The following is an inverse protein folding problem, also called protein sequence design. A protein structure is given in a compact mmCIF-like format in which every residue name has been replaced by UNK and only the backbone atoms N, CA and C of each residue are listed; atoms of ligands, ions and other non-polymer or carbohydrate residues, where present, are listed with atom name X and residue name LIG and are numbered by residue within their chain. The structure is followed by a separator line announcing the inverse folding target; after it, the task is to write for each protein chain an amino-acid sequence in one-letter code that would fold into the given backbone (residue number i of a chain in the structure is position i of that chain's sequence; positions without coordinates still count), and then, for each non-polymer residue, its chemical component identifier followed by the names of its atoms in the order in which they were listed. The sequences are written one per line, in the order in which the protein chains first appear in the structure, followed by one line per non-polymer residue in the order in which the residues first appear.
data_IF_966164845875
#
_entry.id   IF_966164845875
#
_cell.length_a   1.000
_cell.length_b   1.000
_cell.length_c   1.000
_cell.angle_alpha   90.00
_cell.angle_beta   90.00
_cell.angle_gamma   90.00
#
_symmetry.space_group_name_H-M   'P 1'
#
loop_
_entity.id
_entity.type
_entity.pdbx_description
1 polymer ?
#
# COMPACT_ATOMS: atom_id res chain seq x y z
N UNK A 1 -4.67 37.26 -3.81
CA UNK A 1 -5.28 36.26 -4.31
C UNK A 1 -4.77 35.30 -3.13
N UNK A 2 -5.35 34.21 -2.64
CA UNK A 2 -5.45 33.63 -1.52
C UNK A 2 -4.68 32.14 -1.46
N UNK A 3 -3.34 31.38 -0.82
CA UNK A 3 -3.42 30.29 -1.07
C UNK A 3 -3.70 29.64 -0.23
N UNK A 4 -4.36 28.36 -0.70
CA UNK A 4 -5.20 27.88 0.08
C UNK A 4 -4.54 26.70 0.93
N UNK A 5 -5.27 26.76 2.31
CA UNK A 5 -4.06 25.86 3.21
C UNK A 5 -5.16 24.88 4.16
N UNK A 6 -4.85 23.76 3.74
CA UNK A 6 -5.81 22.62 4.57
C UNK A 6 -4.98 22.17 6.04
N UNK A 7 -5.77 22.46 7.15
CA UNK A 7 -5.79 22.00 8.27
C UNK A 7 -5.94 20.57 8.45
N UNK A 8 -4.97 20.13 9.34
CA UNK A 8 -5.17 18.49 9.46
C UNK A 8 -6.66 18.24 9.99
N UNK A 9 -7.31 19.03 10.80
CA UNK A 9 -8.82 18.95 11.25
C UNK A 9 -9.70 19.08 9.95
N UNK A 10 -9.41 19.84 8.78
CA UNK A 10 -10.37 19.87 7.69
C UNK A 10 -9.97 18.69 6.52
N UNK A 11 -9.51 17.81 6.82
CA UNK A 11 -8.71 17.13 6.22
C UNK A 11 -9.92 15.95 5.67
N UNK A 12 -10.36 15.72 5.13
CA UNK A 12 -11.78 14.44 4.78
C UNK A 12 -11.04 13.34 4.01
N UNK A 13 -10.90 12.64 5.23
CA UNK A 13 -10.30 11.04 4.84
C UNK A 13 -11.64 9.58 4.94
N UNK A 14 -11.80 9.47 3.60
CA UNK A 14 -12.64 8.54 3.22
C UNK A 14 -11.95 6.92 3.61
N UNK A 15 -12.71 5.51 3.12
CA UNK A 15 -12.43 4.69 3.25
C UNK A 15 -12.66 4.06 1.84
N UNK A 16 -11.58 3.27 1.20
CA UNK A 16 -11.77 2.56 0.00
C UNK A 16 -11.08 1.29 0.26
N UNK A 17 -12.09 0.29 -0.67
CA UNK A 17 -12.03 -0.97 -0.51
C UNK A 17 -11.62 -1.42 -1.94
N UNK A 18 -10.31 -2.28 -2.46
CA UNK A 18 -9.68 -2.71 -3.56
C UNK A 18 -9.78 -3.73 -3.79
N UNK A 19 -10.11 -4.47 -4.37
CA UNK A 19 -9.66 -6.19 -4.77
C UNK A 19 -8.51 -6.30 -5.73
N UNK A 20 -7.35 -6.58 -5.53
CA UNK A 20 -6.26 -7.34 -5.85
C UNK A 20 -5.88 -8.38 -7.15
N UNK A 21 -7.46 -8.90 -7.01
CA UNK A 21 -7.52 -10.31 -7.64
C UNK A 21 -7.00 -9.73 -9.58
N UNK A 22 -6.28 -10.73 -9.81
CA UNK A 22 -5.59 -10.69 -10.84
C UNK A 22 -5.51 -9.09 -11.74
N UNK A 23 -4.51 -8.42 -11.13
CA UNK A 23 -4.40 -6.83 -10.79
C UNK A 23 -2.93 -7.35 -11.01
N UNK A 24 -2.26 -6.53 -11.61
CA UNK A 24 -0.55 -6.82 -11.33
C UNK A 24 0.26 -5.62 -9.82
N UNK A 25 0.71 -6.43 -9.58
CA UNK A 25 1.33 -5.60 -8.30
C UNK A 25 2.01 -4.64 -8.52
N UNK A 26 2.72 -4.10 -9.47
CA UNK A 26 3.33 -2.93 -9.79
C UNK A 26 2.15 -1.57 -9.67
N UNK A 27 1.48 -2.05 -10.56
CA UNK A 27 0.61 -1.15 -11.23
C UNK A 27 -0.71 -0.70 -9.82
N UNK A 28 -0.84 -1.78 -9.19
CA UNK A 28 -1.79 -1.74 -7.92
C UNK A 28 -1.37 -0.96 -7.34
N UNK A 29 0.22 -1.52 -6.75
CA UNK A 29 1.15 -0.74 -5.46
C UNK A 29 0.90 0.78 -6.04
N UNK A 30 1.00 2.00 -7.03
CA UNK A 30 1.60 2.58 -7.47
C UNK A 30 0.18 3.18 -7.62
N UNK A 31 -1.26 3.06 -7.95
CA UNK A 31 -2.34 3.73 -7.40
C UNK A 31 -2.67 3.83 -6.22
N UNK A 32 -2.23 2.16 -5.83
CA UNK A 32 -3.19 2.50 -3.93
C UNK A 32 -1.70 4.14 -3.00
N UNK A 33 -0.33 3.66 -3.69
CA UNK A 33 0.19 4.69 -3.05
C UNK A 33 -0.33 6.11 -3.49
N UNK A 34 -0.33 6.19 -4.40
CA UNK A 34 -1.19 7.53 -4.87
C UNK A 34 -2.18 8.04 -4.25
N UNK A 35 -3.27 7.17 -4.16
CA UNK A 35 -4.03 7.19 -3.27
C UNK A 35 -4.13 8.06 -1.36
N UNK A 36 -3.34 6.96 -1.39
CA UNK A 36 -2.48 6.82 0.44
C UNK A 36 -1.54 8.49 0.72
N UNK A 37 -1.51 8.52 -0.15
CA UNK A 37 -0.70 9.94 -0.40
C UNK A 37 -1.24 11.06 -0.54
N UNK A 38 -2.61 11.19 -1.30
CA UNK A 38 -3.54 12.00 -1.50
C UNK A 38 -3.39 12.85 -2.82
N UNK A 39 -2.27 12.78 -3.65
CA UNK A 39 -2.41 13.54 -4.88
C UNK A 39 -3.80 12.96 -5.84
N UNK A 40 -4.63 12.61 -5.21
CA UNK A 40 -5.91 12.61 -6.09
C UNK A 40 -6.76 13.68 -5.81
N UNK A 41 -6.32 14.48 -4.74
CA UNK A 41 -6.97 15.44 -3.79
C UNK A 41 -6.50 16.75 -4.60
N UNK A 42 -7.58 18.06 -4.81
CA UNK A 42 -7.09 19.10 -5.62
C UNK A 42 -6.45 20.11 -4.22
N UNK A 43 -6.96 19.14 -2.76
CA UNK A 43 -6.22 20.10 -2.39
C UNK A 43 -4.42 19.51 -1.26
N UNK A 44 -4.58 18.75 -1.99
CA UNK A 44 -2.94 17.51 -1.80
C UNK A 44 -1.67 18.81 -1.46
N UNK A 45 -1.22 18.86 -0.49
CA UNK A 45 -0.24 19.29 -0.03
C UNK A 45 1.11 18.43 0.72
N UNK A 46 2.10 18.34 -0.12
CA UNK A 46 3.53 17.43 0.34
C UNK A 46 3.96 17.19 1.56
N UNK A 47 3.55 18.31 2.41
CA UNK A 47 3.90 18.40 3.93
C UNK A 47 2.49 18.03 5.15
N UNK A 48 1.88 17.58 4.39
CA UNK A 48 0.27 16.76 5.22
C UNK A 48 0.28 16.16 4.78
N UNK A 49 -0.94 14.78 5.27
CA UNK A 49 -1.59 13.63 5.18
C UNK A 49 -2.93 13.84 4.82
N UNK A 50 -2.86 13.78 3.72
CA UNK A 50 -4.92 13.97 3.24
C UNK A 50 -5.01 12.92 2.37
N UNK A 51 -4.32 11.43 2.45
CA UNK A 51 -4.35 10.58 1.87
C UNK A 51 -5.53 9.82 2.93
N UNK A 52 -6.29 8.49 1.72
CA UNK A 52 -7.32 7.83 2.14
C UNK A 52 -6.83 6.91 2.41
N UNK A 53 -7.68 5.75 4.03
CA UNK A 53 -7.62 4.67 4.05
C UNK A 53 -8.14 3.66 3.12
N UNK A 54 -7.18 2.89 2.87
CA UNK A 54 -6.95 1.50 1.86
C UNK A 54 -7.17 0.29 2.21
N UNK A 55 -8.53 -0.34 2.18
CA UNK A 55 -8.23 -2.25 2.60
C UNK A 55 -8.37 -2.80 0.77
N UNK A 56 -7.04 -3.31 1.17
CA UNK A 56 -6.99 -4.29 -0.18
C UNK A 56 -7.41 -6.01 0.38
N UNK A 57 -7.98 -6.56 -0.46
CA UNK A 57 -8.65 -8.07 -0.21
C UNK A 57 -7.89 -8.65 -1.86
N UNK A 58 -8.02 -10.00 -1.45
CA UNK A 58 -7.53 -10.97 -2.26
C UNK A 58 -6.14 -10.70 -2.68
N UNK A 59 -5.15 -10.36 -2.21
CA UNK A 59 -4.13 -10.08 -1.98
C UNK A 59 -3.25 -11.76 -3.01
N UNK A 60 -3.70 -12.31 -2.49
CA UNK A 60 -2.88 -14.19 -2.74
C UNK A 60 -3.02 -14.13 -4.37
N UNK A 61 -3.79 -13.34 -5.17
CA UNK A 61 -4.62 -13.74 -5.97
C UNK A 61 -3.94 -12.52 -7.38
N UNK A 62 -3.03 -11.70 -6.51
CA UNK A 62 -2.06 -10.97 -7.37
C UNK A 62 -1.63 -11.18 -8.58
N UNK A 63 -1.21 -10.59 -9.59
CA UNK A 63 -0.33 -11.46 -10.86
C UNK A 63 0.90 -10.35 -10.51
N UNK A 64 2.03 -11.34 -11.23
CA UNK A 64 3.47 -10.63 -11.07
C UNK A 64 3.75 -11.44 -12.68
N UNK A 65 4.36 -10.28 -13.34
CA UNK A 65 4.98 -10.44 -15.14
C UNK A 65 6.00 -10.99 -15.04
N UNK A 66 6.79 -11.78 -16.16
CA UNK A 66 8.09 -12.70 -16.34
C UNK A 66 7.93 -13.43 -15.41
N UNK A 67 9.74 -13.35 -14.83
CA UNK A 67 10.23 -14.68 -14.08
C UNK A 67 10.29 -14.54 -13.03
N UNK A 68 9.34 -13.07 -12.28
CA UNK A 68 9.92 -12.49 -10.83
C UNK A 68 9.70 -12.99 -9.71
N UNK A 69 8.64 -14.59 -9.88
CA UNK A 69 8.62 -15.05 -8.63
C UNK A 69 9.78 -16.11 -8.29
N UNK A 70 10.31 -15.88 -9.46
CA UNK A 70 11.73 -17.20 -8.96
C UNK A 70 13.18 -16.11 -9.05
N UNK A 71 13.11 -15.34 -9.76
CA UNK A 71 14.36 -14.33 -9.97
C UNK A 71 13.94 -13.21 -8.72
N UNK A 72 12.80 -12.68 -8.39
CA UNK A 72 12.78 -11.72 -7.43
C UNK A 72 13.04 -11.70 -6.11
N UNK A 73 13.90 -11.57 -5.19
CA UNK A 73 14.43 -11.65 -3.89
C UNK A 73 14.20 -10.27 -2.74
N UNK A 74 13.55 -10.64 -2.08
CA UNK A 74 13.33 -9.48 -0.91
C UNK A 74 14.61 -9.90 0.28
N UNK A 75 15.23 -8.91 0.31
CA UNK A 75 16.24 -8.68 1.28
C UNK A 75 16.62 -8.43 2.53
N UNK A 76 16.58 -8.97 3.71
CA UNK A 76 16.75 -7.91 4.84
C UNK A 76 17.65 -8.34 5.90
N UNK A 77 18.83 -7.26 6.28
CA UNK A 77 19.87 -7.69 7.03
C UNK A 77 19.16 -7.44 8.45
N UNK A 78 19.91 -8.43 9.15
CA UNK A 78 19.53 -8.17 10.79
C UNK A 78 20.49 -7.14 11.89
N UNK A 79 21.67 -6.57 11.16
CA UNK A 79 22.53 -5.37 11.76
C UNK A 79 23.86 -6.02 12.23
N UNK A 80 23.42 -7.75 12.08
CA UNK A 80 24.42 -8.38 12.98
C UNK A 80 25.41 -8.87 11.45
N UNK A 81 27.03 -8.99 11.45
CA UNK A 81 27.82 -9.16 10.26
C UNK A 81 27.14 -10.82 9.97
N UNK A 82 27.54 -10.72 8.47
CA UNK A 82 26.72 -12.01 7.97
C UNK A 82 25.44 -12.29 7.78
N UNK A 83 24.34 -11.43 8.69
CA UNK A 83 23.02 -12.11 8.96
C UNK A 83 22.05 -11.17 7.91
N UNK A 84 22.52 -11.52 6.33
CA UNK A 84 21.23 -11.25 5.50
C UNK A 84 19.80 -12.34 4.94
N UNK A 85 19.18 -11.62 5.15
CA UNK A 85 18.31 -12.80 4.88
C UNK A 85 17.65 -12.70 3.79
N UNK A 86 17.06 -13.65 2.76
CA UNK A 86 16.54 -13.35 1.46
C UNK A 86 15.26 -14.91 1.56
N UNK A 87 14.06 -13.87 1.25
CA UNK A 87 13.03 -15.22 0.33
C UNK A 87 12.74 -14.51 -1.32
N UNK A 88 12.39 -15.59 -1.90
CA UNK A 88 11.89 -15.17 -3.20
C UNK A 88 11.07 -14.68 -3.24
N UNK A 89 9.70 -14.04 -4.22
CA UNK A 89 8.91 -13.40 -4.59
C UNK A 89 7.62 -14.76 -4.25
N UNK A 90 7.49 -15.67 -4.96
CA UNK A 90 7.01 -16.66 -5.02
C UNK A 90 6.53 -17.54 -4.16
N UNK A 91 7.76 -17.41 -3.04
CA UNK A 91 7.39 -18.51 -1.35
C UNK A 91 7.22 -16.89 -0.64
N UNK A 92 7.25 -15.89 -0.59
CA UNK A 92 6.63 -14.61 -0.25
C UNK A 92 5.08 -14.73 -0.48
N UNK A 93 4.61 -14.88 -2.01
CA UNK A 93 3.43 -15.00 -1.80
C UNK A 93 2.37 -15.99 -1.64
N UNK A 94 3.02 -17.62 -1.13
CA UNK A 94 2.17 -18.32 -0.76
C UNK A 94 2.62 -18.33 1.28
N UNK A 95 3.48 -17.81 1.40
CA UNK A 95 3.21 -17.86 3.27
C UNK A 95 2.06 -16.69 3.76
N UNK A 96 3.08 -15.58 2.99
CA UNK A 96 2.48 -13.69 3.51
C UNK A 96 2.09 -13.20 2.55
N UNK A 97 0.95 -13.50 1.43
CA UNK A 97 0.76 -12.76 0.12
C UNK A 97 0.48 -10.78 0.53
N UNK A 98 -0.15 -10.61 1.85
CA UNK A 98 -0.15 -9.29 2.32
C UNK A 98 1.03 -8.65 2.15
N UNK A 99 2.27 -9.21 2.46
CA UNK A 99 3.18 -8.40 2.70
C UNK A 99 4.41 -8.04 1.41
N UNK A 100 3.84 -8.92 0.31
CA UNK A 100 4.11 -8.68 -1.27
C UNK A 100 3.66 -6.59 -1.61
N UNK A 101 2.57 -6.95 -1.24
CA UNK A 101 1.93 -5.61 -1.64
C UNK A 101 2.48 -4.50 -0.68
N UNK A 102 2.26 -5.31 0.82
CA UNK A 102 2.94 -3.31 1.82
C UNK A 102 4.16 -3.28 0.80
N UNK A 103 5.04 -3.83 0.80
CA UNK A 103 6.81 -3.88 0.35
C UNK A 103 6.77 -3.09 -0.37
N UNK A 104 5.59 -3.67 -1.83
CA UNK A 104 5.28 -2.52 -3.09
C UNK A 104 4.88 -1.21 -2.67
N UNK A 105 4.32 -1.02 -2.08
CA UNK A 105 3.52 0.15 -1.10
C UNK A 105 4.54 1.12 -0.54
N UNK A 106 5.05 0.32 0.74
CA UNK A 106 6.11 0.94 1.16
C UNK A 106 7.30 1.95 0.30
N UNK A 107 8.02 0.89 -0.82
CA UNK A 107 8.61 1.38 -1.27
C UNK A 107 8.26 2.78 -2.32
N UNK A 108 7.19 2.56 -2.22
CA UNK A 108 6.64 3.95 -3.44
C UNK A 108 6.02 5.13 -2.49
N UNK A 109 6.33 4.71 -1.20
CA UNK A 109 6.02 6.20 0.07
C UNK A 109 7.07 6.82 0.44
N UNK A 110 6.75 7.85 1.18
CA UNK A 110 7.89 8.98 1.44
C UNK A 110 8.51 7.65 2.55
N UNK A 111 9.99 8.10 2.65
CA UNK A 111 10.65 7.87 3.81
C UNK A 111 10.83 8.33 5.39
N UNK A 112 10.20 9.21 5.29
CA UNK A 112 10.04 9.86 6.53
C UNK A 112 9.25 9.73 7.50
N UNK A 113 8.81 10.15 8.69
CA UNK A 113 7.73 9.98 9.70
C UNK A 113 5.93 10.38 8.84
N UNK A 114 6.01 11.14 8.05
CA UNK A 114 4.91 11.65 6.90
C UNK A 114 4.45 10.25 6.23
N UNK A 115 5.50 9.39 5.67
CA UNK A 115 5.20 8.37 5.04
C UNK A 115 5.04 6.99 5.94
N UNK A 116 5.56 7.41 7.39
CA UNK A 116 4.86 6.39 8.38
C UNK A 116 3.57 6.58 8.49
N UNK A 117 3.29 7.51 8.98
CA UNK A 117 1.73 7.74 8.76
C UNK A 117 1.03 7.45 7.45
N UNK A 118 1.14 7.73 6.30
CA UNK A 118 0.48 7.38 5.05
C UNK A 118 0.55 6.00 5.50
N UNK A 119 1.41 5.03 5.62
CA UNK A 119 1.33 3.97 5.41
C UNK A 119 0.86 2.70 6.57
N UNK A 120 0.65 3.33 7.43
CA UNK A 120 -0.73 2.93 8.55
C UNK A 120 -2.05 3.07 7.94
N UNK A 121 -2.29 3.80 6.74
CA UNK A 121 -4.04 3.81 6.29
C UNK A 121 -3.81 2.65 5.48
N UNK A 122 -2.59 2.43 5.03
CA UNK A 122 -3.05 0.71 4.02
C UNK A 122 -2.96 -0.98 5.31
N UNK A 123 -4.03 -1.26 4.88
CA UNK A 123 -5.09 -2.58 5.21
C UNK A 123 -4.45 -3.31 4.06
N UNK A 124 -4.07 -4.54 4.57
CA UNK A 124 -3.98 -5.64 3.35
C UNK A 124 -4.50 -7.23 4.11
N UNK A 125 -5.28 -7.38 3.20
CA UNK A 125 -5.97 -8.87 3.79
C UNK A 125 -5.65 -10.27 2.16
N UNK A 126 -5.03 -10.96 2.69
CA UNK A 126 -4.88 -12.58 1.75
C UNK A 126 -5.84 -12.74 0.83
N UNK A 127 -7.43 -12.39 1.80
CA UNK A 127 -8.72 -13.21 1.27
C UNK A 127 -9.33 -11.82 0.96
N UNK A 128 -10.68 -12.76 0.68
CA UNK A 128 -12.05 -11.45 0.78
C UNK A 128 -12.48 -10.84 1.98
N UNK A 129 -12.23 -11.52 3.10
CA UNK A 129 -13.05 -11.35 4.13
C UNK A 129 -11.37 -10.00 4.89
N UNK A 130 -12.34 -8.95 5.33
CA UNK A 130 -11.97 -8.17 6.44
C UNK A 130 -12.89 -7.41 7.25
N UNK A 131 -11.97 -7.28 8.50
CA UNK A 131 -12.68 -6.45 9.34
C UNK A 131 -13.55 -5.02 9.68
N UNK A 132 -12.93 -4.42 8.83
CA UNK A 132 -13.44 -2.91 8.61
C UNK A 132 -14.93 -2.03 7.77
N UNK A 133 -15.66 -3.62 8.13
CA UNK A 133 -17.09 -3.28 7.82
C UNK A 133 -18.24 -1.86 8.17
N UNK A 134 -17.84 -1.66 9.24
CA UNK A 134 -17.98 -0.49 10.61
C UNK A 134 -17.45 0.98 9.36
N UNK A 135 -16.64 0.94 9.12
CA UNK A 135 -16.22 2.00 8.21
C UNK A 135 -16.78 2.66 6.77
N UNK A 136 -18.32 1.20 6.78
CA UNK A 136 -18.41 1.19 5.31
C UNK A 136 -17.24 2.08 4.01
N UNK A 137 -16.53 0.75 3.59
CA UNK A 137 -15.45 1.26 3.11
C UNK A 137 -15.93 1.05 1.35
N UNK A 138 -15.77 2.10 0.56
CA UNK A 138 -16.30 2.53 -0.92
C UNK A 138 -15.54 1.62 -1.68
N UNK A 139 -16.06 0.69 -2.73
CA UNK A 139 -14.95 -0.07 -3.73
C UNK A 139 -14.49 0.93 -4.95
N UNK A 140 -13.25 1.12 -4.77
CA UNK A 140 -12.64 1.99 -5.45
C UNK A 140 -12.37 0.49 -6.55
N UNK A 141 -12.29 0.69 -7.93
CA UNK A 141 -11.71 0.41 -9.24
C UNK A 141 -10.29 0.96 -9.43
N UNK A 142 -9.38 0.04 -9.84
CA UNK A 142 -7.79 0.33 -10.18
C UNK A 142 -7.43 -0.11 -11.32
#
# INVERSE_FOLDING_TARGET
MYTQFTKPDDARIDWFVVDAAGKTLGRLASAIAHRLKGKHKPNYAPHQDLGDHIVVINAGTVKVTGAKLTDKFYHQHTGYVGNLKSIALGKLLKEHPERAIEFAVKGMLPKGPLGRRMYKKLHVFGGNAHPHQAQQPKALEI
#
